data_IF_727486202965
#
_entry.id   IF_727486202965
#
_cell.length_a   1.000
_cell.length_b   1.000
_cell.length_c   1.000
_cell.angle_alpha   90.00
_cell.angle_beta   90.00
_cell.angle_gamma   90.00
#
_symmetry.space_group_name_H-M   'P 1'
#
loop_
_entity.id
_entity.type
_entity.pdbx_description
1 polymer ?
#
# COMPACT_ATOMS: atom_id res chain seq x y z
N UNK A 1 -12.06 -9.62 -14.93
CA UNK A 1 -11.20 -9.63 -13.71
C UNK A 1 -10.39 -8.73 -14.31
N UNK A 2 -10.16 -7.60 -13.93
CA UNK A 2 -9.20 -6.35 -14.29
C UNK A 2 -7.77 -6.59 -14.99
N UNK A 3 -7.23 -6.25 -15.87
CA UNK A 3 -5.93 -6.79 -16.29
C UNK A 3 -5.26 -5.43 -16.58
N UNK A 4 -3.74 -5.42 -16.41
CA UNK A 4 -2.85 -4.19 -16.82
C UNK A 4 -1.89 -4.57 -17.70
N UNK A 5 -1.83 -4.19 -18.68
CA UNK A 5 -0.76 -3.95 -19.85
C UNK A 5 0.26 -3.00 -19.75
N UNK A 6 1.39 -3.58 -20.11
CA UNK A 6 2.82 -3.15 -20.40
C UNK A 6 3.92 -3.49 -21.51
N UNK A 7 4.39 -2.65 -22.04
CA UNK A 7 5.25 -3.23 -23.16
C UNK A 7 7.19 -3.67 -22.32
N UNK A 8 7.33 -4.70 -22.84
CA UNK A 8 8.74 -5.12 -22.26
C UNK A 8 9.47 -6.04 -23.13
N UNK A 9 10.72 -5.31 -23.64
CA UNK A 9 11.46 -6.23 -24.65
C UNK A 9 11.08 -6.30 -25.40
N UNK A 10 10.00 -5.35 -26.20
CA UNK A 10 9.04 -5.02 -27.82
C UNK A 10 8.25 -5.75 -27.26
N UNK A 11 8.04 -6.81 -26.69
CA UNK A 11 6.29 -7.54 -26.46
C UNK A 11 5.33 -6.82 -25.57
N UNK A 12 4.70 -6.97 -25.59
CA UNK A 12 3.29 -6.36 -24.85
C UNK A 12 2.65 -7.67 -24.19
N UNK A 13 2.63 -7.33 -23.06
CA UNK A 13 2.69 -8.40 -21.73
C UNK A 13 1.38 -7.96 -20.68
N UNK A 14 0.68 -8.64 -20.13
CA UNK A 14 -0.60 -8.59 -19.29
C UNK A 14 -0.42 -9.34 -18.26
N UNK A 15 -0.63 -8.88 -16.68
CA UNK A 15 -1.31 -9.66 -15.73
C UNK A 15 -2.59 -9.13 -14.99
N UNK A 16 -2.97 -10.22 -14.53
CA UNK A 16 -4.47 -9.63 -13.61
C UNK A 16 -3.84 -8.63 -12.71
N UNK A 17 -4.84 -7.22 -12.55
CA UNK A 17 -4.50 -5.93 -11.70
C UNK A 17 -5.35 -6.74 -10.38
N UNK A 18 -4.42 -6.21 -9.67
CA UNK A 18 -5.04 -6.23 -7.91
C UNK A 18 -4.95 -4.88 -7.16
N UNK A 19 -6.31 -4.72 -6.67
CA UNK A 19 -6.06 -3.38 -5.82
C UNK A 19 -7.56 -3.67 -5.13
N UNK A 20 -7.36 -3.42 -3.28
CA UNK A 20 -8.45 -3.85 -2.91
C UNK A 20 -9.03 -2.27 -2.61
N UNK A 21 -8.09 -1.48 -2.45
CA UNK A 21 -9.11 0.13 -2.48
C UNK A 21 -9.91 -0.05 -3.68
N UNK A 22 -10.06 -0.55 -4.71
CA UNK A 22 -10.89 -0.16 -5.90
C UNK A 22 -10.07 0.58 -6.74
N UNK A 23 -8.89 0.83 -6.91
CA UNK A 23 -8.28 1.67 -7.52
C UNK A 23 -8.57 0.57 -9.15
N UNK A 24 -8.70 1.77 -10.53
CA UNK A 24 -8.33 1.02 -11.83
C UNK A 24 -7.74 0.83 -12.04
N UNK A 25 -7.09 -0.23 -13.01
CA UNK A 25 -5.56 -0.46 -13.46
C UNK A 25 -4.96 0.78 -14.27
N UNK A 26 -3.81 1.13 -13.79
CA UNK A 26 -3.08 2.41 -14.44
C UNK A 26 -3.20 2.10 -15.95
N UNK A 27 -3.59 3.40 -16.78
CA UNK A 27 -3.56 3.30 -18.19
C UNK A 27 -2.06 3.06 -19.03
N UNK A 28 -1.00 3.70 -18.15
CA UNK A 28 0.43 3.99 -18.73
C UNK A 28 1.35 2.74 -17.50
N UNK A 29 2.17 1.74 -18.29
CA UNK A 29 2.83 1.42 -17.39
C UNK A 29 4.54 1.84 -17.95
N UNK A 30 5.74 1.90 -16.96
CA UNK A 30 7.05 1.63 -17.77
C UNK A 30 7.79 0.85 -16.53
N UNK A 31 8.36 -0.23 -17.22
CA UNK A 31 9.21 -0.91 -16.39
C UNK A 31 10.30 -0.38 -16.21
N UNK A 32 10.61 -0.20 -14.22
CA UNK A 32 11.85 0.54 -13.95
C UNK A 32 12.58 -0.23 -12.99
N UNK A 33 13.50 0.16 -13.04
CA UNK A 33 14.88 -0.32 -12.43
C UNK A 33 15.29 0.47 -11.37
N UNK A 34 16.73 0.05 -10.79
CA UNK A 34 17.68 0.85 -9.75
C UNK A 34 17.96 2.25 -10.19
N UNK A 35 17.94 2.50 -11.71
CA UNK A 35 18.34 3.39 -12.64
C UNK A 35 17.39 4.85 -12.29
N UNK A 36 16.63 4.09 -11.94
CA UNK A 36 15.53 5.67 -11.56
C UNK A 36 15.28 6.06 -10.88
N UNK A 37 15.91 7.64 -10.55
CA UNK A 37 15.86 8.30 -9.32
C UNK A 37 14.12 8.50 -8.89
N UNK A 38 14.34 9.11 -7.15
CA UNK A 38 13.42 9.00 -6.53
C UNK A 38 12.30 10.47 -7.23
N UNK A 39 13.28 11.12 -7.57
CA UNK A 39 12.52 12.46 -8.62
C UNK A 39 11.59 12.21 -10.15
N UNK A 40 12.68 11.28 -10.41
CA UNK A 40 11.70 11.18 -11.51
C UNK A 40 10.79 10.38 -11.46
N UNK A 41 10.45 9.50 -10.76
CA UNK A 41 9.72 8.53 -10.11
C UNK A 41 8.48 9.59 -9.61
N UNK A 42 8.75 9.95 -8.93
CA UNK A 42 7.93 11.25 -8.04
C UNK A 42 6.86 11.94 -9.65
N UNK A 43 7.96 12.11 -10.69
CA UNK A 43 6.92 12.70 -11.76
C UNK A 43 6.24 12.22 -12.88
N UNK A 44 7.01 10.62 -13.17
CA UNK A 44 6.39 9.89 -13.67
C UNK A 44 4.84 9.51 -12.99
N UNK A 45 4.88 9.20 -11.75
CA UNK A 45 3.90 8.84 -11.14
C UNK A 45 2.93 9.93 -11.27
N UNK A 46 3.12 11.42 -10.48
CA UNK A 46 2.07 12.26 -10.43
C UNK A 46 1.49 12.24 -11.60
N UNK A 47 2.45 12.05 -13.25
CA UNK A 47 1.42 12.53 -14.22
C UNK A 47 0.81 11.14 -14.84
N UNK A 48 0.46 9.94 -13.82
CA UNK A 48 -0.36 8.89 -13.81
C UNK A 48 0.54 7.87 -15.00
N UNK A 49 1.90 7.95 -14.69
CA UNK A 49 2.23 6.75 -15.56
C UNK A 49 2.89 5.58 -14.03
N UNK A 50 2.58 4.58 -14.39
CA UNK A 50 2.87 3.60 -12.91
C UNK A 50 4.06 2.73 -13.36
N UNK A 51 4.72 2.50 -12.37
CA UNK A 51 6.39 2.09 -12.35
C UNK A 51 6.35 0.41 -11.67
N UNK A 52 6.37 -0.48 -12.91
CA UNK A 52 6.61 -2.00 -12.41
C UNK A 52 7.99 -1.88 -12.59
N UNK A 53 8.61 -2.12 -11.15
CA UNK A 53 9.55 -2.44 -10.82
C UNK A 53 10.15 -3.59 -10.94
N UNK A 54 11.45 -3.96 -11.55
CA UNK A 54 12.10 -5.03 -12.16
C UNK A 54 13.89 -5.27 -10.94
N UNK A 55 13.90 -3.96 -10.38
CA UNK A 55 14.98 -4.11 -9.82
C UNK A 55 14.52 -4.84 -8.39
N UNK A 56 15.53 -5.23 -7.74
CA UNK A 56 15.17 -6.03 -6.49
C UNK A 56 14.37 -5.33 -5.07
N UNK A 57 13.70 -6.32 -4.36
CA UNK A 57 12.48 -5.81 -3.23
C UNK A 57 12.95 -5.03 -2.41
N UNK A 58 14.28 -4.97 -1.92
CA UNK A 58 14.98 -4.07 -1.20
C UNK A 58 14.65 -2.32 -1.98
N UNK A 59 15.30 -2.54 -3.05
CA UNK A 59 15.61 -1.07 -3.92
C UNK A 59 14.30 -0.75 -3.93
N UNK A 60 13.10 -1.55 -4.29
CA UNK A 60 11.91 -1.04 -4.57
C UNK A 60 11.36 -0.48 -3.08
N UNK A 61 11.24 -1.00 -1.91
CA UNK A 61 10.96 -0.39 -0.71
C UNK A 61 12.02 0.97 -0.44
N UNK A 62 12.95 1.22 -0.50
CA UNK A 62 13.74 2.19 -0.83
C UNK A 62 13.64 3.53 -1.32
N UNK A 63 12.55 2.50 -2.51
CA UNK A 63 12.13 4.43 -3.45
C UNK A 63 10.45 4.10 -3.04
N UNK A 64 10.05 3.66 -2.55
CA UNK A 64 9.02 4.18 -2.22
C UNK A 64 8.96 5.14 -1.03
N UNK A 65 9.99 4.76 0.01
CA UNK A 65 10.89 5.31 1.56
C UNK A 65 10.94 6.34 0.53
N UNK A 66 11.87 6.76 -0.27
CA UNK A 66 12.75 8.04 -1.18
C UNK A 66 11.29 9.26 -1.48
N UNK A 67 9.76 8.44 -2.17
CA UNK A 67 8.85 8.93 -2.97
C UNK A 67 8.06 9.72 -2.05
N UNK A 68 8.26 8.84 -0.72
CA UNK A 68 7.27 8.98 0.51
C UNK A 68 7.60 10.83 0.78
N UNK A 69 9.25 10.77 1.19
CA UNK A 69 9.94 11.61 1.71
C UNK A 69 9.55 13.12 0.76
N UNK A 70 9.47 12.97 -0.47
CA UNK A 70 10.04 14.24 -1.05
C UNK A 70 8.00 14.69 -1.50
N UNK A 71 7.10 13.39 -1.00
CA UNK A 71 5.91 13.86 -1.32
C UNK A 71 5.23 14.72 -0.02
N UNK A 72 6.17 14.76 1.61
CA UNK A 72 5.53 15.01 2.60
C UNK A 72 5.02 16.51 1.93
N UNK A 73 3.94 17.00 2.67
CA UNK A 73 3.47 18.32 2.20
C UNK A 73 4.15 19.33 3.56
N UNK A 74 4.73 20.68 2.99
CA UNK A 74 4.99 21.08 3.56
C UNK A 74 4.00 22.38 4.17
N UNK A 75 3.38 22.59 5.76
CA UNK A 75 2.13 22.57 5.90
C UNK A 75 2.26 24.26 5.88
N UNK A 76 0.92 24.63 5.08
CA UNK A 76 0.85 26.00 4.91
C UNK A 76 -0.71 26.15 5.74
N UNK A 77 -0.60 26.55 6.95
CA UNK A 77 -1.98 26.71 7.53
C UNK A 77 -2.54 28.47 7.38
N UNK A 78 -3.38 28.56 6.96
CA UNK A 78 -3.82 29.31 5.99
C UNK A 78 -5.22 29.12 5.43
N UNK A 79 -6.02 30.28 5.61
CA UNK A 79 -7.42 29.71 5.71
C UNK A 79 -8.32 29.11 6.81
N UNK A 80 -9.81 29.15 6.72
CA UNK A 80 -10.74 28.49 7.76
C UNK A 80 -10.28 26.73 8.54
N UNK A 81 -10.62 26.35 9.39
CA UNK A 81 -10.81 24.96 9.58
C UNK A 81 -11.05 24.15 8.45
N UNK A 82 -12.12 24.76 7.71
CA UNK A 82 -12.96 23.99 6.23
C UNK A 82 -12.07 23.76 5.51
N UNK A 83 -11.41 24.74 5.29
CA UNK A 83 -10.58 24.96 3.87
C UNK A 83 -9.18 24.33 3.84
N UNK A 84 -8.66 24.77 4.88
CA UNK A 84 -7.76 23.74 5.84
C UNK A 84 -7.77 22.33 5.56
N UNK A 85 -8.60 21.27 6.06
CA UNK A 85 -9.24 20.13 6.29
C UNK A 85 -9.54 19.92 4.37
N UNK A 86 -10.21 20.30 3.51
CA UNK A 86 -10.12 20.35 2.09
C UNK A 86 -8.86 20.46 1.67
N UNK A 87 -7.66 20.86 1.67
CA UNK A 87 -6.56 20.73 1.28
C UNK A 87 -5.59 19.84 1.94
N UNK A 88 -6.15 19.15 2.65
CA UNK A 88 -4.93 18.39 3.59
C UNK A 88 -6.34 16.74 2.98
N UNK A 89 -7.25 16.58 2.77
CA UNK A 89 -7.42 15.68 1.96
C UNK A 89 -7.34 15.60 0.64
N UNK A 90 -7.44 16.48 0.24
CA UNK A 90 -6.82 16.51 -1.14
C UNK A 90 -5.70 16.00 -1.32
N UNK A 91 -4.58 17.15 -0.31
CA UNK A 91 -3.01 16.53 -0.61
C UNK A 91 -2.88 14.99 -0.30
N UNK A 92 -3.98 14.26 1.02
CA UNK A 92 -3.33 13.37 1.20
C UNK A 92 -3.60 11.95 -0.10
N UNK A 93 -5.10 12.58 -0.49
CA UNK A 93 -5.35 11.78 -1.14
C UNK A 93 -4.76 11.99 -2.51
N UNK A 94 -3.83 12.58 -3.02
CA UNK A 94 -2.90 12.90 -4.02
C UNK A 94 -1.97 12.13 -3.88
N UNK A 95 -1.37 12.01 -2.57
CA UNK A 95 0.06 11.62 -2.06
C UNK A 95 -0.35 9.76 -2.47
N UNK A 96 -1.53 9.38 -1.93
CA UNK A 96 -2.09 7.82 -2.14
C UNK A 96 -2.25 8.04 -3.35
N UNK A 97 -2.43 8.37 -4.38
CA UNK A 97 -2.15 7.99 -6.00
C UNK A 97 -0.94 7.48 -6.17
N UNK A 98 -0.16 9.13 -6.00
CA UNK A 98 1.39 9.12 -6.61
C UNK A 98 1.74 7.81 -6.20
N UNK A 99 1.98 7.62 -4.48
CA UNK A 99 2.67 6.59 -3.95
C UNK A 99 2.10 4.70 -4.56
N UNK A 100 0.74 4.77 -5.44
CA UNK A 100 0.43 3.59 -5.52
C UNK A 100 0.30 3.19 -6.49
N UNK A 101 1.50 4.32 -7.50
CA UNK A 101 1.68 3.91 -8.70
C UNK A 101 3.09 3.32 -9.21
N UNK A 102 4.35 2.82 -7.75
CA UNK A 102 5.04 1.61 -7.47
C UNK A 102 4.62 0.34 -7.63
N UNK A 103 4.86 -0.60 -8.55
CA UNK A 103 3.92 -1.59 -8.66
C UNK A 103 5.08 -2.60 -8.86
N UNK A 104 4.31 -3.92 -8.26
CA UNK A 104 5.52 -5.37 -8.28
C UNK A 104 4.79 -6.35 -8.59
N UNK A 105 5.15 -6.96 -9.20
CA UNK A 105 4.87 -8.33 -9.78
C UNK A 105 4.48 -9.63 -8.70
N UNK A 106 3.33 -10.45 -8.82
CA UNK A 106 3.37 -11.48 -8.07
C UNK A 106 3.24 -12.95 -8.83
N UNK A 107 4.06 -13.82 -8.95
CA UNK A 107 3.76 -14.76 -9.82
C UNK A 107 2.47 -15.92 -9.41
N UNK A 108 2.45 -16.92 -9.94
CA UNK A 108 1.23 -17.86 -10.32
C UNK A 108 1.20 -18.12 -8.63
N UNK A 109 1.59 -18.14 -7.39
CA UNK A 109 1.71 -18.84 -6.29
C UNK A 109 1.95 -17.49 -5.20
N UNK A 110 1.08 -16.45 -5.43
CA UNK A 110 1.72 -15.06 -5.14
C UNK A 110 3.16 -14.14 -4.55
N UNK A 111 3.97 -15.50 -4.98
CA UNK A 111 5.00 -14.92 -4.64
C UNK A 111 5.73 -13.72 -5.33
N UNK A 112 6.77 -12.54 -4.79
CA UNK A 112 7.23 -12.19 -5.36
C UNK A 112 8.35 -12.37 -6.46
N UNK A 113 8.42 -12.59 -7.74
CA UNK A 113 10.08 -12.84 -8.00
C UNK A 113 10.86 -11.89 -8.26
N UNK A 114 10.93 -11.30 -7.23
CA UNK A 114 12.19 -10.09 -7.24
C UNK A 114 13.23 -10.74 -6.30
N UNK A 115 14.74 -10.22 -6.54
CA UNK A 115 15.58 -10.73 -5.30
C UNK A 115 15.16 -10.00 -4.42
N UNK A 116 15.31 -10.95 -3.08
CA UNK A 116 15.58 -10.40 -1.70
C UNK A 116 14.02 -10.18 -0.87
N UNK A 117 12.92 -10.52 -2.20
CA UNK A 117 11.58 -10.51 -1.24
C UNK A 117 11.25 -11.31 -0.28
N UNK A 118 10.68 -11.21 0.67
CA UNK A 118 10.13 -11.70 1.69
C UNK A 118 8.96 -12.90 1.34
N UNK A 119 8.94 -14.06 1.87
CA UNK A 119 7.65 -15.07 1.44
C UNK A 119 6.60 -14.06 1.64
N UNK A 120 5.98 -13.62 0.95
CA UNK A 120 4.18 -12.91 0.98
C UNK A 120 3.19 -14.42 0.71
N UNK A 121 3.20 -15.42 0.48
CA UNK A 121 1.96 -16.62 0.05
C UNK A 121 0.95 -16.10 0.72
N UNK A 122 1.26 -16.55 2.16
CA UNK A 122 0.39 -16.59 3.31
C UNK A 122 -0.67 -15.43 3.13
N UNK A 123 0.09 -13.91 3.60
CA UNK A 123 -0.55 -12.62 3.66
C UNK A 123 -1.01 -12.32 2.98
N UNK A 124 -0.67 -12.95 1.26
CA UNK A 124 -1.14 -12.88 0.26
C UNK A 124 -2.54 -13.47 -0.18
N UNK A 125 -2.91 -15.05 0.34
CA UNK A 125 -3.53 -15.52 0.43
C UNK A 125 -4.95 -15.16 1.35
N UNK A 126 -4.48 -14.85 2.68
CA UNK A 126 -5.63 -14.43 3.38
C UNK A 126 -6.63 -12.87 2.89
N UNK A 127 -5.95 -12.10 1.82
CA UNK A 127 -6.43 -11.15 1.34
C UNK A 127 -7.40 -11.01 0.01
N UNK A 128 -6.20 -11.63 -0.68
CA UNK A 128 -6.93 -12.07 -2.39
C UNK A 128 -7.23 -13.37 -2.49
N UNK A 129 -7.67 -14.06 -1.51
CA UNK A 129 -7.86 -15.82 -2.02
C UNK A 129 -6.65 -16.81 -2.33
N UNK A 130 -6.65 -17.76 -2.57
CA UNK A 130 -6.66 -18.82 -3.18
C UNK A 130 -5.29 -17.70 -4.92
N UNK A 131 -4.45 -18.40 -5.09
CA UNK A 131 -3.31 -18.00 -5.92
C UNK A 131 -4.51 -18.44 -7.49
N UNK A 132 -4.51 -17.62 -8.57
CA UNK A 132 -4.88 -17.90 -9.84
C UNK A 132 -4.34 -17.07 -11.04
N UNK A 133 -3.10 -17.81 -10.66
CA UNK A 133 -1.63 -16.96 -11.89
C UNK A 133 -0.83 -15.59 -11.58
N UNK A 134 -0.34 -15.42 -12.71
CA UNK A 134 0.15 -14.12 -12.41
C UNK A 134 -0.57 -12.95 -12.01
N UNK A 135 0.04 -12.02 -11.37
CA UNK A 135 -0.80 -10.49 -11.08
C UNK A 135 0.02 -9.45 -10.53
N UNK A 136 -0.61 -8.44 -10.76
CA UNK A 136 0.26 -6.96 -10.44
C UNK A 136 -0.47 -6.60 -9.39
N UNK A 137 0.47 -5.61 -8.53
CA UNK A 137 -0.33 -4.76 -7.17
C UNK A 137 1.18 -3.71 -7.35
N UNK A 138 0.12 -2.37 -6.09
CA UNK A 138 1.24 -1.71 -5.58
C UNK A 138 1.81 -2.09 -4.63
N UNK A 139 3.35 -2.16 -4.65
CA UNK A 139 4.54 -2.48 -3.17
C UNK A 139 3.51 -1.72 -2.15
N UNK A 140 2.78 -0.60 -2.33
CA UNK A 140 2.39 -0.17 -0.73
C UNK A 140 1.05 -0.86 -0.44
N UNK A 141 0.49 -1.60 -1.48
CA UNK A 141 -0.81 -2.33 -0.65
C UNK A 141 -0.28 -3.03 -0.52
N UNK A 142 0.94 -4.25 -1.09
CA UNK A 142 1.46 -5.28 -0.54
C UNK A 142 1.89 -5.47 1.01
N UNK A 143 2.67 -4.30 0.69
CA UNK A 143 3.24 -4.03 2.57
C UNK A 143 2.09 -3.69 3.60
N UNK A 144 1.03 -3.15 3.10
CA UNK A 144 -0.29 -3.12 3.83
C UNK A 144 -0.54 -4.59 4.84
N UNK A 145 -0.64 -5.46 3.34
CA UNK A 145 -0.95 -6.74 3.33
C UNK A 145 0.23 -7.45 4.63
N UNK A 146 1.55 -8.00 3.88
CA UNK A 146 2.53 -8.21 4.79
C UNK A 146 1.77 -7.64 6.51
N UNK A 147 1.97 -6.19 6.55
CA UNK A 147 1.57 -5.70 7.94
C UNK A 147 0.60 -6.11 8.76
N UNK A 148 -0.26 -6.65 8.16
CA UNK A 148 -1.54 -6.61 8.79
C UNK A 148 -1.38 -8.00 9.04
N UNK A 149 -0.97 -9.14 8.13
CA UNK A 149 -0.80 -10.56 8.11
C UNK A 149 0.23 -10.64 9.46
N UNK A 150 0.97 -10.16 9.75
CA UNK A 150 1.82 -9.90 10.84
C UNK A 150 1.60 -9.13 12.41
N UNK A 151 0.40 -8.79 12.14
CA UNK A 151 -0.54 -8.29 13.39
C UNK A 151 -1.58 -9.52 13.62
N UNK A 152 -1.93 -9.74 12.76
CA UNK A 152 -2.93 -10.89 13.14
C UNK A 152 -2.61 -12.24 13.34
N UNK A 153 -0.78 -12.82 13.05
CA UNK A 153 -0.58 -13.57 13.88
C UNK A 153 0.24 -13.79 15.22
N UNK A 154 0.78 -12.02 15.61
CA UNK A 154 1.55 -12.10 16.83
C UNK A 154 0.51 -11.21 18.08
N UNK A 155 -1.19 -11.05 17.04
CA UNK A 155 -2.01 -9.86 17.97
C UNK A 155 -1.74 -9.21 18.56
N UNK A 156 -2.70 -7.96 18.70
CA UNK A 156 -1.94 -6.56 18.80
C UNK A 156 -2.83 -6.46 20.54
N UNK A 157 -1.75 -6.24 21.43
CA UNK A 157 -2.57 -6.49 22.69
C UNK A 157 -3.30 -5.19 23.29
N UNK A 158 -4.52 -5.31 23.68
CA UNK A 158 -5.60 -4.28 24.22
C UNK A 158 -5.50 -4.58 26.02
N UNK A 159 -4.66 -3.55 26.11
CA UNK A 159 -4.58 -3.27 27.88
C UNK A 159 -5.51 -3.44 28.35
N UNK A 160 -6.80 -3.17 28.33
CA UNK A 160 -8.32 -2.79 28.78
C UNK A 160 -9.10 -4.14 28.90
N UNK A 161 -8.54 -5.09 28.03
CA UNK A 161 -9.02 -6.32 27.78
C UNK A 161 -7.87 -7.49 28.79
N UNK A 162 -7.10 -7.26 28.64
CA UNK A 162 -6.16 -8.09 29.51
C UNK A 162 -5.80 -9.08 28.52
N UNK A 163 -5.90 -8.77 27.20
CA UNK A 163 -6.16 -9.81 26.21
C UNK A 163 -5.16 -9.24 24.77
N UNK A 164 -5.12 -10.07 23.69
CA UNK A 164 -4.77 -9.77 22.42
C UNK A 164 -6.07 -9.97 21.20
N UNK A 165 -6.36 -8.86 20.28
CA UNK A 165 -7.48 -9.02 18.97
C UNK A 165 -6.30 -9.89 18.14
N UNK A 166 -6.90 -9.93 16.97
CA UNK A 166 -5.90 -10.77 15.66
C UNK A 166 -6.98 -10.16 14.72
N UNK A 167 -7.09 -8.82 14.55
CA UNK A 167 -7.82 -7.77 13.04
C UNK A 167 -7.05 -8.76 11.69
N UNK A 168 -8.37 -9.04 11.12
CA UNK A 168 -7.93 -9.14 9.73
C UNK A 168 -7.57 -8.02 9.02
N UNK A 169 -7.14 -8.31 7.88
CA UNK A 169 -7.16 -6.95 7.09
C UNK A 169 -7.78 -6.00 6.73
N UNK A 170 -7.77 -5.01 6.39
CA UNK A 170 -9.04 -4.11 6.37
C UNK A 170 -9.55 -3.30 7.65
N UNK A 171 -9.46 -4.44 8.85
CA UNK A 171 -10.08 -3.94 10.11
C UNK A 171 -8.65 -2.48 10.38
N UNK A 172 -9.83 -1.38 10.87
CA UNK A 172 -8.63 0.00 11.92
C UNK A 172 -8.35 -1.00 13.24
N UNK A 173 -7.27 -1.04 13.35
CA UNK A 173 -6.87 -1.26 14.06
C UNK A 173 -6.70 -0.02 15.76
N UNK A 174 -7.17 -0.89 16.36
CA UNK A 174 -7.21 0.08 17.89
C UNK A 174 -5.86 0.55 18.61
N UNK A 175 -5.18 0.48 17.51
CA UNK A 175 -3.50 1.07 18.24
C UNK A 175 -3.71 2.54 18.89
N UNK A 176 -5.22 3.10 18.83
CA UNK A 176 -5.60 4.33 19.87
C UNK A 176 -6.16 3.57 21.23
N UNK A 177 -5.93 2.59 21.84
CA UNK A 177 -6.22 1.95 22.90
C UNK A 177 -6.89 3.43 23.78
N UNK A 178 -6.24 4.40 24.13
CA UNK A 178 -6.47 5.47 24.34
C UNK A 178 -8.51 5.75 24.68
N UNK A 179 -9.22 4.86 23.77
CA UNK A 179 -10.78 5.22 23.42
C UNK A 179 -11.16 4.33 24.66
N UNK A 180 -10.58 2.48 24.00
CA UNK A 180 -10.79 1.95 25.28
C UNK A 180 -10.79 2.15 26.49
N UNK A 181 -9.69 2.69 27.13
CA UNK A 181 -9.40 2.68 28.45
C UNK A 181 -10.78 4.06 28.79
N UNK A 182 -10.79 4.99 28.01
CA UNK A 182 -12.11 6.18 28.36
C UNK A 182 -13.19 5.07 28.42
N UNK A 183 -13.79 4.88 27.80
CA UNK A 183 -14.80 3.99 27.66
C UNK A 183 -14.73 3.27 29.20
N UNK A 184 -13.77 2.19 29.08
CA UNK A 184 -13.90 1.32 30.66
C UNK A 184 -13.85 2.11 31.80
N UNK A 185 -13.27 3.21 31.89
CA UNK A 185 -13.48 4.75 32.68
C UNK A 185 -14.92 5.59 32.60
N UNK A 186 -15.73 5.53 31.97
CA UNK A 186 -17.44 6.44 31.66
C UNK A 186 -17.71 5.15 32.65
N UNK A 187 -18.69 5.75 33.65
CA UNK A 187 -19.83 5.53 34.15
C UNK A 187 -21.00 4.94 33.08
N UNK A 188 -21.16 3.54 33.25
CA UNK A 188 -22.15 3.15 32.45
C UNK A 188 -23.41 3.66 33.53
N UNK A 189 -24.26 4.31 32.56
CA UNK A 189 -25.74 4.61 33.09
C UNK A 189 -26.49 3.56 33.97
N UNK A 190 -27.37 3.98 34.58
CA UNK A 190 -28.15 2.95 35.37
C UNK A 190 -28.83 1.83 34.69
#
# INVERSE_FOLDING_TARGET
MLEIHWTEAGETRSARWRSENGSPPPARVLVADDRLTADAACRLAAQGTALLWHGDFHGARQLLRAMTRRLDPRTPRTGTAAEAFHLHRQARARRARVLGMLLVPLDGEHAVPLRRAPDVRAACAEVYGPASGPSVTSLRELLGIVGAHEWRVKGVAVPALGDRIHPHYGVFSPVRGEYVDLVARAPLGP
#
